data_IF_078901289077
#
_entry.id   IF_078901289077
#
_cell.length_a   1.000
_cell.length_b   1.000
_cell.length_c   1.000
_cell.angle_alpha   90.00
_cell.angle_beta   90.00
_cell.angle_gamma   90.00
#
_symmetry.space_group_name_H-M   'P 1'
#
loop_
_entity.id
_entity.type
_entity.pdbx_description
1 polymer ?
#
# COMPACT_ATOMS: atom_id res chain seq x y z
N UNK A 1 -23.57 -23.81 -8.26
CA UNK A 1 -21.87 -23.66 -7.23
C UNK A 1 -21.30 -23.84 -6.29
N UNK A 2 -20.98 -24.66 -6.17
CA UNK A 2 -19.88 -25.00 -4.31
C UNK A 2 -19.34 -23.38 -4.27
N UNK A 3 -20.04 -22.89 -3.00
CA UNK A 3 -19.30 -21.67 -2.43
C UNK A 3 -17.82 -22.12 -2.33
N UNK A 4 -16.45 -21.85 -3.14
CA UNK A 4 -15.17 -22.00 -2.73
C UNK A 4 -14.80 -21.07 -1.72
N UNK A 5 -14.47 -21.97 -0.51
CA UNK A 5 -13.99 -21.76 0.98
C UNK A 5 -12.16 -21.43 0.73
N UNK A 6 -11.54 -20.47 0.61
CA UNK A 6 -10.52 -19.90 0.94
C UNK A 6 -9.94 -19.30 2.00
N UNK A 7 -10.20 -19.41 3.34
CA UNK A 7 -9.82 -18.76 4.44
C UNK A 7 -8.77 -18.97 4.88
N UNK A 8 -8.25 -20.78 4.92
CA UNK A 8 -6.80 -21.25 5.38
C UNK A 8 -5.87 -20.76 4.63
N UNK A 9 -5.95 -21.15 2.78
CA UNK A 9 -5.17 -20.77 1.68
C UNK A 9 -4.92 -18.87 2.41
N UNK A 10 -5.81 -17.75 2.60
CA UNK A 10 -5.75 -16.81 2.83
C UNK A 10 -4.96 -16.36 3.67
N UNK A 11 -4.86 -17.17 4.87
CA UNK A 11 -4.31 -16.95 6.01
C UNK A 11 -2.42 -17.27 5.95
N UNK A 12 -2.35 -18.18 4.68
CA UNK A 12 -1.13 -18.40 4.50
C UNK A 12 -0.16 -17.64 4.29
N UNK A 13 -1.32 -17.03 2.84
CA UNK A 13 -0.93 -15.62 1.93
C UNK A 13 -0.24 -14.78 2.88
N UNK A 14 -0.97 -14.33 4.04
CA UNK A 14 -0.95 -13.27 4.73
C UNK A 14 0.39 -13.50 5.81
N UNK A 15 0.26 -14.38 6.28
CA UNK A 15 1.59 -15.01 6.96
C UNK A 15 2.74 -15.13 5.98
N UNK A 16 2.93 -15.35 4.87
CA UNK A 16 3.76 -15.11 4.14
C UNK A 16 4.15 -13.38 3.29
N UNK A 17 3.10 -13.36 3.08
CA UNK A 17 2.93 -11.42 2.90
C UNK A 17 4.06 -10.80 3.85
N UNK A 18 3.53 -10.63 5.12
CA UNK A 18 4.30 -10.10 6.04
C UNK A 18 5.62 -10.86 6.27
N UNK A 19 6.12 -12.21 6.61
CA UNK A 19 7.05 -12.04 6.85
C UNK A 19 8.27 -11.92 5.92
N UNK A 20 7.88 -12.61 4.49
CA UNK A 20 8.39 -12.17 3.41
C UNK A 20 9.15 -10.32 3.08
N UNK A 21 8.02 -9.28 3.18
CA UNK A 21 8.42 -7.83 3.95
C UNK A 21 8.92 -7.80 4.61
N UNK A 22 8.96 -8.34 5.71
CA UNK A 22 9.97 -7.80 6.94
C UNK A 22 11.59 -8.61 6.61
N UNK A 23 10.97 -9.60 5.91
CA UNK A 23 13.18 -9.94 5.76
C UNK A 23 13.17 -9.19 4.30
N UNK A 24 12.76 -8.53 3.56
CA UNK A 24 12.99 -8.10 2.82
C UNK A 24 13.18 -6.31 3.17
N UNK A 25 12.95 -5.87 3.76
CA UNK A 25 12.77 -4.33 4.70
C UNK A 25 14.30 -4.45 5.42
N UNK A 26 14.41 -5.33 6.28
CA UNK A 26 15.16 -5.57 6.96
C UNK A 26 16.82 -6.11 6.27
N UNK A 27 16.62 -6.29 5.45
CA UNK A 27 17.91 -6.67 4.53
C UNK A 27 18.64 -8.46 4.78
N UNK A 28 17.89 -8.46 5.68
CA UNK A 28 17.64 -10.38 5.60
C UNK A 28 17.99 -11.15 4.32
N UNK A 29 16.96 -10.70 3.55
CA UNK A 29 16.97 -11.46 2.44
C UNK A 29 17.36 -10.63 0.95
N UNK A 30 17.65 -10.70 0.09
CA UNK A 30 18.12 -9.76 -1.42
C UNK A 30 16.59 -9.97 -1.72
N UNK A 31 16.41 -8.62 -2.21
CA UNK A 31 15.06 -8.17 -3.00
C UNK A 31 14.60 -9.20 -4.04
N UNK A 32 15.53 -9.76 -5.25
CA UNK A 32 15.52 -10.53 -6.05
C UNK A 32 14.68 -11.97 -5.30
N UNK A 33 15.14 -12.63 -4.18
CA UNK A 33 14.46 -13.55 -3.51
C UNK A 33 13.29 -13.66 -2.83
N UNK A 34 12.80 -12.06 -2.35
CA UNK A 34 11.35 -11.55 -1.81
C UNK A 34 10.61 -12.03 -3.13
N UNK A 35 10.89 -10.89 -4.60
CA UNK A 35 10.24 -10.90 -5.50
C UNK A 35 9.31 -12.40 -6.09
N UNK A 36 10.53 -13.12 -5.87
CA UNK A 36 10.04 -14.61 -6.38
C UNK A 36 9.66 -15.37 -5.79
N UNK A 37 9.56 -14.95 -4.31
CA UNK A 37 8.86 -16.03 -3.21
C UNK A 37 7.74 -15.23 -2.65
N UNK A 38 7.15 -13.97 -3.22
CA UNK A 38 6.08 -13.36 -3.26
C UNK A 38 4.97 -13.69 -4.30
N UNK A 39 5.82 -13.77 -5.51
CA UNK A 39 5.30 -13.84 -6.42
C UNK A 39 4.62 -15.30 -6.75
N UNK A 40 5.42 -16.72 -6.17
CA UNK A 40 5.78 -17.91 -6.26
C UNK A 40 3.96 -18.35 -5.16
N UNK A 41 4.08 -17.62 -3.77
CA UNK A 41 3.21 -17.40 -2.87
C UNK A 41 1.82 -17.01 -3.54
N UNK A 42 1.61 -16.11 -4.46
CA UNK A 42 0.27 -15.62 -4.70
C UNK A 42 -0.01 -16.18 -5.98
N UNK A 43 0.59 -17.00 -6.79
CA UNK A 43 0.43 -17.69 -7.79
C UNK A 43 0.08 -18.92 -7.56
N UNK A 44 0.57 -19.83 -6.65
CA UNK A 44 0.15 -20.92 -6.37
C UNK A 44 -1.05 -20.85 -5.36
N UNK A 45 -1.17 -20.11 -4.57
CA UNK A 45 -2.66 -20.08 -4.09
C UNK A 45 -3.83 -19.86 -5.09
N UNK A 46 -3.12 -19.15 -6.15
CA UNK A 46 -4.75 -18.56 -7.12
C UNK A 46 -4.25 -20.25 -7.88
N UNK A 47 -3.58 -21.16 -8.59
CA UNK A 47 -3.47 -22.77 -8.82
C UNK A 47 -4.67 -22.95 -8.10
N UNK A 48 -4.27 -23.24 -6.90
CA UNK A 48 -5.68 -23.97 -5.92
C UNK A 48 -6.95 -23.59 -5.95
N UNK A 49 -6.92 -21.76 -5.92
CA UNK A 49 -8.10 -21.80 -6.23
C UNK A 49 -8.63 -21.82 -7.56
N UNK A 50 -7.99 -21.70 -8.73
CA UNK A 50 -8.28 -21.93 -9.92
C UNK A 50 -8.82 -23.90 -9.62
N UNK A 51 -7.71 -24.91 -9.22
CA UNK A 51 -8.41 -26.42 -8.86
C UNK A 51 -10.03 -26.48 -8.18
N UNK A 52 -9.81 -25.06 -7.12
CA UNK A 52 -11.37 -25.47 -6.22
C UNK A 52 -12.48 -25.51 -6.75
N UNK A 53 -12.10 -24.29 -8.44
CA UNK A 53 -13.12 -23.72 -9.26
C UNK A 53 -13.54 -24.71 -10.42
N UNK A 54 -13.09 -25.46 -10.34
CA UNK A 54 -12.72 -26.63 -11.41
C UNK A 54 -12.37 -25.91 -13.09
N UNK A 55 -11.16 -24.60 -13.01
CA UNK A 55 -10.85 -24.36 -14.06
C UNK A 55 -10.17 -22.93 -13.87
N UNK A 56 -10.17 -22.11 -15.21
CA UNK A 56 -9.44 -20.98 -15.21
C UNK A 56 -10.93 -20.15 -15.96
N UNK A 57 -10.67 -19.23 -15.32
CA UNK A 57 -11.53 -17.99 -16.18
C UNK A 57 -10.87 -17.29 -16.93
N UNK A 58 -11.27 -17.04 -18.73
CA UNK A 58 -11.09 -16.66 -19.88
C UNK A 58 -10.80 -15.11 -19.62
N UNK A 59 -11.63 -14.62 -18.50
CA UNK A 59 -11.43 -12.86 -18.63
C UNK A 59 -10.09 -12.53 -17.58
N UNK A 60 -9.86 -13.84 -16.84
CA UNK A 60 -8.50 -13.33 -15.83
C UNK A 60 -7.58 -13.62 -16.49
N UNK A 61 -7.54 -14.85 -16.99
CA UNK A 61 -6.58 -15.40 -18.15
C UNK A 61 -6.19 -14.11 -19.02
N UNK A 62 -6.88 -13.05 -19.49
CA UNK A 62 -6.69 -12.12 -20.07
C UNK A 62 -5.83 -10.97 -19.55
N UNK A 63 -6.41 -10.66 -18.63
CA UNK A 63 -6.03 -9.51 -17.57
C UNK A 63 -4.86 -9.63 -17.08
N UNK A 64 -4.01 -10.94 -17.05
CA UNK A 64 -2.97 -11.53 -16.40
C UNK A 64 -1.73 -11.50 -17.60
N UNK A 65 -2.28 -11.63 -18.62
CA UNK A 65 -1.70 -11.59 -19.96
C UNK A 65 -1.05 -10.71 -20.10
N UNK A 66 -2.13 -9.33 -20.31
CA UNK A 66 -1.91 -7.52 -20.14
C UNK A 66 -0.65 -7.55 -19.45
N UNK A 67 -0.68 -8.13 -17.88
CA UNK A 67 -0.16 -7.25 -17.22
C UNK A 67 1.36 -8.52 -17.47
N UNK A 68 0.97 -8.95 -17.73
CA UNK A 68 2.68 -10.11 -18.06
C UNK A 68 3.34 -9.10 -19.22
N UNK A 69 2.67 -8.71 -20.19
CA UNK A 69 2.70 -8.05 -21.41
C UNK A 69 3.83 -6.48 -21.12
N UNK A 70 3.67 -6.16 -20.24
CA UNK A 70 4.45 -5.14 -19.25
C UNK A 70 5.69 -5.60 -18.58
N UNK A 71 5.81 -6.84 -18.28
CA UNK A 71 6.94 -7.59 -17.77
C UNK A 71 7.99 -7.76 -18.95
N UNK A 72 6.91 -7.96 -20.21
CA UNK A 72 8.28 -8.03 -21.72
C UNK A 72 8.73 -6.92 -22.10
N UNK A 73 7.66 -5.90 -22.34
CA UNK A 73 8.06 -4.27 -23.13
C UNK A 73 9.11 -3.61 -22.36
N UNK A 74 8.87 -3.77 -20.89
CA UNK A 74 10.00 -2.66 -20.10
C UNK A 74 10.89 -3.71 -19.76
N UNK A 75 11.05 -5.18 -20.14
CA UNK A 75 12.28 -6.23 -19.68
C UNK A 75 11.97 -6.07 -17.69
N UNK A 76 10.98 -6.02 -17.27
CA UNK A 76 11.32 -5.87 -15.79
C UNK A 76 10.33 -6.74 -15.27
N UNK A 77 10.82 -8.03 -14.43
CA UNK A 77 10.09 -8.62 -13.45
C UNK A 77 8.88 -8.06 -12.65
N UNK A 78 9.45 -6.98 -12.11
CA UNK A 78 8.51 -6.05 -10.58
C UNK A 78 7.44 -5.24 -11.78
N UNK A 79 7.02 -5.13 -12.51
CA UNK A 79 6.08 -4.81 -13.37
C UNK A 79 4.38 -5.66 -12.98
N UNK A 80 5.53 -6.77 -12.28
CA UNK A 80 4.26 -8.25 -12.64
C UNK A 80 3.85 -7.91 -11.31
N UNK A 81 3.95 -7.02 -10.43
CA UNK A 81 3.12 -6.79 -8.92
C UNK A 81 1.72 -6.19 -9.81
N UNK A 82 1.48 -5.83 -10.45
CA UNK A 82 0.00 -5.87 -10.92
C UNK A 82 -0.64 -7.11 -11.42
N UNK A 83 -0.12 -8.11 -11.85
CA UNK A 83 -1.13 -9.17 -12.23
C UNK A 83 -1.20 -9.96 -10.68
N UNK A 84 -0.17 -10.03 -9.81
CA UNK A 84 -0.10 -10.15 -8.58
C UNK A 84 -1.39 -9.04 -7.69
N UNK A 85 -1.45 -8.50 -7.78
CA UNK A 85 -2.87 -7.20 -7.04
C UNK A 85 -4.06 -7.75 -8.01
N UNK A 86 -4.40 -8.06 -9.13
CA UNK A 86 -5.31 -8.84 -10.00
C UNK A 86 -5.62 -10.54 -9.41
N UNK A 87 -4.55 -11.14 -9.30
CA UNK A 87 -5.05 -11.96 -8.61
C UNK A 87 -5.18 -12.55 -7.50
N UNK A 88 -4.59 -11.45 -6.24
CA UNK A 88 -5.69 -11.15 -5.35
C UNK A 88 -7.01 -10.90 -4.63
N UNK A 89 -7.27 -10.15 -6.25
CA UNK A 89 -8.27 -9.50 -6.14
C UNK A 89 -9.49 -10.38 -6.57
N UNK A 90 -9.07 -11.33 -7.57
CA UNK A 90 -9.63 -12.27 -8.00
C UNK A 90 -10.01 -13.58 -7.22
N UNK A 91 -9.01 -13.70 -6.28
CA UNK A 91 -9.37 -14.27 -5.06
C UNK A 91 -10.19 -14.28 -3.90
N UNK A 92 -10.04 -12.37 -3.50
CA UNK A 92 -11.04 -11.92 -2.90
C UNK A 92 -12.75 -11.87 -2.84
N UNK A 93 -12.56 -11.90 -4.43
CA UNK A 93 -13.89 -11.23 -4.87
C UNK A 93 -15.03 -12.73 -5.28
N UNK A 94 -13.88 -14.04 -5.48
CA UNK A 94 -14.98 -14.67 -5.92
C UNK A 94 -14.82 -16.48 -5.14
N UNK A 95 -14.01 -15.75 -3.41
CA UNK A 95 -14.14 -17.15 -2.85
C UNK A 95 -14.86 -16.72 -1.50
N UNK A 96 -15.80 -17.39 -0.76
CA UNK A 96 -15.94 -17.46 0.48
C UNK A 96 -14.50 -17.32 1.61
N UNK A 97 -14.48 -16.11 2.33
CA UNK A 97 -13.47 -15.67 3.12
C UNK A 97 -13.57 -15.19 4.38
N UNK A 98 -13.38 -16.05 5.37
CA UNK A 98 -13.41 -15.24 6.75
C UNK A 98 -12.10 -13.96 7.06
N UNK A 99 -12.29 -12.20 6.47
CA UNK A 99 -11.77 -11.90 6.70
C UNK A 99 -11.15 -11.11 7.73
N UNK A 100 -12.02 -11.38 8.75
CA UNK A 100 -11.54 -11.15 9.90
C UNK A 100 -10.52 -11.80 10.70
N UNK A 101 -10.66 -13.43 10.13
CA UNK A 101 -9.17 -14.47 10.45
C UNK A 101 -8.30 -14.00 9.76
N UNK A 102 -8.32 -13.35 8.26
CA UNK A 102 -7.27 -12.93 7.79
C UNK A 102 -6.38 -12.11 8.29
N UNK A 103 -7.52 -11.06 8.39
CA UNK A 103 -7.05 -9.74 8.93
C UNK A 103 -6.20 -9.94 10.04
N UNK A 104 -6.79 -10.64 10.91
CA UNK A 104 -6.25 -11.10 12.43
C UNK A 104 -5.16 -12.07 11.99
N UNK A 105 -4.54 -12.54 11.27
CA UNK A 105 -3.31 -13.61 10.88
C UNK A 105 -2.44 -12.19 10.50
N UNK A 106 -2.79 -11.17 9.77
CA UNK A 106 -1.89 -10.51 9.65
C UNK A 106 -1.45 -9.76 10.56
N UNK A 107 -2.36 -9.03 11.24
CA UNK A 107 -2.27 -8.02 12.17
C UNK A 107 -1.12 -9.10 13.44
N UNK A 108 -1.24 -10.46 13.67
CA UNK A 108 -0.65 -10.64 15.10
C UNK A 108 0.80 -11.11 14.62
N UNK A 109 0.55 -11.71 13.04
CA UNK A 109 2.12 -11.76 12.51
C UNK A 109 3.23 -10.35 12.18
N UNK A 110 2.37 -9.21 11.53
CA UNK A 110 3.11 -8.10 11.60
C UNK A 110 3.45 -7.63 12.48
N UNK A 111 2.53 -7.52 13.52
CA UNK A 111 2.87 -6.57 15.21
C UNK A 111 4.13 -7.48 15.89
N UNK A 112 4.22 -9.22 15.64
CA UNK A 112 5.00 -9.71 16.12
C UNK A 112 6.57 -9.82 15.12
N UNK A 113 6.33 -9.25 13.70
CA UNK A 113 7.75 -8.83 13.47
C UNK A 113 8.20 -7.56 13.52
N UNK A 114 7.45 -6.85 13.49
CA UNK A 114 7.60 -5.15 14.14
C UNK A 114 8.01 -4.89 15.60
N UNK A 115 7.49 -5.34 16.27
CA UNK A 115 7.82 -5.63 17.90
C UNK A 115 9.84 -6.27 17.87
N UNK A 116 9.47 -7.32 16.98
CA UNK A 116 10.70 -8.30 17.13
C UNK A 116 12.19 -7.80 16.04
N UNK A 117 11.93 -6.42 15.31
CA UNK A 117 12.97 -5.67 14.76
C UNK A 117 13.44 -4.65 15.66
N UNK A 118 12.61 -4.29 15.93
CA UNK A 118 13.15 -3.28 16.69
C UNK A 118 13.61 -3.58 18.27
N UNK A 119 13.41 -4.70 18.58
CA UNK A 119 14.25 -5.65 19.52
C UNK A 119 15.38 -6.00 19.43
N UNK A 120 15.63 -6.36 18.01
CA UNK A 120 17.18 -6.77 17.34
C UNK A 120 17.59 -5.91 17.30
N UNK A 121 17.10 -4.59 16.57
CA UNK A 121 17.64 -3.02 16.52
C UNK A 121 18.62 -2.88 17.90
N UNK A 122 17.83 -3.07 19.03
CA UNK A 122 18.44 -2.23 20.41
C UNK A 122 19.25 -3.58 20.86
N UNK A 123 18.95 -5.12 20.77
CA UNK A 123 19.91 -5.67 21.54
C UNK A 123 21.16 -6.53 20.59
N UNK A 124 20.77 -6.06 19.34
CA UNK A 124 21.94 -6.87 18.35
C UNK A 124 21.95 -6.06 17.15
N UNK A 125 22.46 -4.56 17.27
CA UNK A 125 21.83 -3.27 16.94
C UNK A 125 22.12 -3.61 15.30
N UNK A 126 20.83 -4.54 14.81
CA UNK A 126 20.79 -4.94 13.17
C UNK A 126 20.37 -3.23 12.62
N UNK A 127 20.90 -3.08 11.50
CA UNK A 127 20.70 -2.08 10.49
C UNK A 127 20.99 -1.03 11.57
N UNK A 128 21.30 -0.44 12.30
CA UNK A 128 22.17 0.41 13.15
C UNK A 128 23.31 1.29 12.24
N UNK A 129 23.58 0.82 11.00
CA UNK A 129 24.13 1.24 10.24
C UNK A 129 23.48 2.08 9.14
N UNK A 130 22.06 1.86 8.87
CA UNK A 130 21.52 2.55 8.41
C UNK A 130 21.00 3.71 8.69
N UNK A 131 21.31 4.24 10.57
CA UNK A 131 20.85 5.33 10.76
C UNK A 131 21.36 6.46 10.38
N UNK A 132 20.59 7.64 9.84
CA UNK A 132 21.20 8.69 9.16
C UNK A 132 20.71 9.90 9.80
N UNK A 133 22.19 10.74 9.45
CA UNK A 133 21.86 12.22 9.88
C UNK A 133 21.17 12.93 8.27
N UNK A 134 20.73 13.87 8.44
CA UNK A 134 19.99 14.66 8.04
C UNK A 134 19.94 16.28 7.87
N UNK A 135 20.69 16.97 6.99
CA UNK A 135 20.60 18.54 7.06
C UNK A 135 19.05 18.85 6.95
N UNK A 136 17.67 19.51 7.73
CA UNK A 136 16.51 19.78 7.66
C UNK A 136 16.71 21.42 7.90
N UNK A 137 16.27 22.41 7.51
CA UNK A 137 16.53 23.79 8.01
C UNK A 137 18.09 24.14 8.34
N UNK A 138 17.55 24.87 9.53
CA UNK A 138 19.15 24.74 10.65
C UNK A 138 19.24 23.67 11.22
N UNK A 139 19.19 22.77 11.24
CA UNK A 139 19.35 21.66 12.44
C UNK A 139 19.81 20.26 11.48
N UNK A 140 21.16 19.43 11.81
CA UNK A 140 20.79 18.19 11.51
C UNK A 140 19.67 16.96 12.52
N UNK A 141 19.31 16.71 11.72
CA UNK A 141 18.19 15.67 12.27
C UNK A 141 18.94 14.21 11.94
N UNK A 142 18.79 14.00 13.47
CA UNK A 142 19.00 12.06 13.40
C UNK A 142 18.00 10.94 13.23
N UNK A 143 17.93 10.24 12.15
CA UNK A 143 16.88 9.25 12.31
C UNK A 143 17.23 7.98 12.32
N UNK A 144 16.72 7.63 13.29
CA UNK A 144 16.60 6.01 13.53
C UNK A 144 15.62 5.10 12.67
N UNK A 145 16.63 3.64 12.26
CA UNK A 145 15.98 2.81 10.86
C UNK A 145 15.00 2.08 11.58
N UNK A 146 15.19 1.44 13.40
CA UNK A 146 14.27 0.83 14.30
C UNK A 146 14.37 -0.47 13.22
N UNK A 147 16.27 -0.73 12.48
CA UNK A 147 15.91 -2.54 12.30
C UNK A 147 15.94 -2.43 10.63
N UNK A 148 15.57 -1.15 10.98
CA UNK A 148 15.16 -1.96 8.71
C UNK A 148 16.27 -1.24 7.96
N UNK A 149 16.26 -1.49 6.67
CA UNK A 149 17.60 -0.76 5.56
C UNK A 149 17.06 1.01 5.51
N UNK A 150 16.26 1.03 6.25
CA UNK A 150 15.58 3.02 5.30
C UNK A 150 14.72 3.12 7.21
N UNK A 151 14.51 4.11 7.10
CA UNK A 151 13.95 4.65 8.45
C UNK A 151 12.50 4.89 7.80
N UNK A 152 12.15 5.33 6.64
CA UNK A 152 10.24 5.43 6.18
C UNK A 152 9.65 4.17 6.44
N UNK A 153 11.20 2.62 6.40
CA UNK A 153 10.17 1.35 6.41
C UNK A 153 9.45 0.98 7.72
N UNK A 154 9.85 1.52 8.72
CA UNK A 154 9.63 1.56 9.87
C UNK A 154 7.57 1.98 9.57
N UNK A 155 7.75 3.57 9.76
CA UNK A 155 6.55 3.57 9.87
C UNK A 155 5.36 3.59 8.22
N UNK A 156 6.25 2.89 7.23
CA UNK A 156 5.17 1.80 5.95
C UNK A 156 4.77 0.77 7.30
N UNK A 157 5.79 -0.08 7.61
CA UNK A 157 5.48 -1.40 7.94
C UNK A 157 4.34 -1.37 9.15
N UNK A 158 4.68 -0.19 10.21
CA UNK A 158 3.73 0.08 11.11
C UNK A 158 2.22 0.49 10.15
N UNK A 159 2.44 0.87 9.43
CA UNK A 159 0.51 1.68 8.73
C UNK A 159 -0.20 0.29 8.50
N UNK A 160 0.67 -0.86 7.75
CA UNK A 160 0.17 -2.42 7.46
C UNK A 160 -0.91 -2.76 9.37
N UNK A 161 0.03 -2.42 10.00
CA UNK A 161 -0.32 -2.90 11.38
C UNK A 161 -1.39 -2.34 11.77
N UNK A 162 -1.55 -1.17 11.50
CA UNK A 162 -2.26 0.41 11.81
C UNK A 162 -3.79 0.01 11.38
N UNK A 163 -3.81 -0.24 10.02
CA UNK A 163 -4.91 -0.75 8.92
C UNK A 163 -6.00 -1.87 9.40
N UNK A 164 -4.68 -3.49 10.00
CA UNK A 164 -5.40 -4.48 10.38
C UNK A 164 -6.10 -3.98 11.88
N UNK A 165 -5.17 -3.09 12.28
CA UNK A 165 -6.31 -2.80 13.71
C UNK A 165 -6.96 -1.61 13.82
N UNK A 166 -7.42 -0.95 13.31
CA UNK A 166 -9.07 -0.32 12.92
C UNK A 166 -9.53 -0.94 11.99
N UNK A 167 -9.46 -2.09 10.77
CA UNK A 167 -10.42 -2.87 10.62
C UNK A 167 -11.09 -3.54 11.44
N UNK A 168 -10.20 -4.15 12.67
CA UNK A 168 -10.49 -5.17 13.68
C UNK A 168 -11.27 -4.86 15.12
N UNK A 169 -11.23 -3.53 14.93
CA UNK A 169 -12.03 -2.85 16.11
C UNK A 169 -13.26 -2.57 15.71
N UNK A 170 -14.14 -2.73 16.59
CA UNK A 170 -15.57 -2.86 16.40
C UNK A 170 -16.51 -2.43 17.61
N UNK A 171 -15.47 -2.05 18.97
CA UNK A 171 -16.80 -1.68 19.61
C UNK A 171 -16.18 -0.55 20.09
N UNK A 172 -14.69 -0.37 20.76
CA UNK A 172 -13.61 0.40 21.24
C UNK A 172 -12.90 1.65 20.22
N UNK A 173 -13.63 1.79 19.19
CA UNK A 173 -12.82 2.49 17.94
C UNK A 173 -12.20 3.49 18.57
N UNK A 174 -12.41 4.39 19.08
CA UNK A 174 -11.97 5.68 19.81
C UNK A 174 -10.50 5.65 20.62
N UNK A 175 -10.85 4.57 21.28
CA UNK A 175 -9.50 3.67 22.67
C UNK A 175 -8.77 3.32 21.26
N UNK A 176 -9.12 2.27 20.55
CA UNK A 176 -7.82 2.17 18.94
C UNK A 176 -7.22 2.61 18.35
N UNK A 177 -8.17 4.23 17.90
CA UNK A 177 -7.48 5.27 16.86
C UNK A 177 -6.34 5.85 18.03
N UNK A 178 -6.51 6.45 19.67
CA UNK A 178 -5.86 7.16 20.35
C UNK A 178 -4.45 6.48 20.55
N UNK A 179 -4.70 5.18 20.82
CA UNK A 179 -3.64 3.85 20.70
C UNK A 179 -2.57 4.00 19.64
N UNK A 180 -3.11 3.85 18.40
CA UNK A 180 -2.54 3.87 16.99
C UNK A 180 -1.80 5.28 16.93
N UNK A 181 -2.71 6.88 17.50
CA UNK A 181 -2.01 7.60 17.41
C UNK A 181 -0.88 8.41 18.05
N UNK A 182 -1.11 7.64 19.56
CA UNK A 182 0.63 7.67 20.14
C UNK A 182 1.16 6.39 19.86
N UNK A 183 1.13 5.38 19.41
CA UNK A 183 2.03 4.62 18.45
C UNK A 183 3.04 5.34 17.40
N UNK A 184 2.09 6.06 16.83
CA UNK A 184 2.55 6.80 15.65
C UNK A 184 3.33 8.03 15.62
N UNK A 185 3.23 8.71 17.02
CA UNK A 185 3.83 9.70 17.47
C UNK A 185 5.53 9.21 18.18
N UNK A 186 4.99 8.01 18.49
CA UNK A 186 6.58 7.04 19.04
C UNK A 186 7.24 7.10 18.26
N UNK A 187 6.85 6.22 16.88
CA UNK A 187 8.06 5.71 15.84
C UNK A 187 7.91 6.85 14.75
N UNK A 188 7.52 7.78 14.75
CA UNK A 188 7.69 9.31 13.87
C UNK A 188 8.80 10.10 15.07
N UNK A 189 8.78 9.85 15.84
CA UNK A 189 10.14 11.08 17.21
C UNK A 189 11.46 10.27 16.87
N UNK A 190 10.86 8.86 16.80
CA UNK A 190 12.49 8.13 16.28
C UNK A 190 13.02 8.49 14.83
N UNK A 191 11.83 8.41 13.94
CA UNK A 191 12.22 7.60 12.38
C UNK A 191 12.25 8.88 11.98
N UNK A 192 11.67 9.96 12.13
CA UNK A 192 11.37 11.34 12.02
C UNK A 192 10.61 11.21 10.30
N UNK A 193 10.08 10.14 9.94
CA UNK A 193 8.94 10.10 8.75
C UNK A 193 7.95 10.69 8.53
N UNK A 194 8.25 11.74 8.19
CA UNK A 194 7.21 13.31 8.10
C UNK A 194 5.49 12.70 7.36
N UNK A 195 5.91 12.28 6.13
CA UNK A 195 4.70 12.19 4.86
C UNK A 195 4.04 10.84 5.40
N UNK A 196 4.40 9.80 5.08
CA UNK A 196 3.53 9.02 5.89
C UNK A 196 2.69 9.12 7.44
N UNK A 197 4.05 9.89 8.54
CA UNK A 197 3.43 10.15 9.59
C UNK A 197 2.22 10.96 9.89
N UNK A 198 2.62 11.87 9.29
CA UNK A 198 1.65 13.34 9.03
C UNK A 198 0.07 12.68 8.46
N UNK A 199 0.30 12.12 7.32
CA UNK A 199 -0.97 11.23 6.56
C UNK A 199 -1.47 10.02 7.55
N UNK A 200 -0.86 9.28 8.01
CA UNK A 200 -1.65 8.62 9.16
C UNK A 200 -2.55 9.50 10.21
N UNK A 201 -1.70 10.42 10.89
CA UNK A 201 -2.40 11.13 11.96
C UNK A 201 -3.47 12.10 11.69
N UNK A 202 -3.52 12.73 10.26
CA UNK A 202 -4.44 13.57 9.23
C UNK A 202 -5.46 12.49 9.61
N UNK A 203 -5.71 10.92 8.90
CA UNK A 203 -6.96 9.98 8.99
C UNK A 203 -7.16 9.88 9.81
N UNK A 204 -6.38 9.22 11.11
CA UNK A 204 -7.24 9.72 12.81
C UNK A 204 -7.74 10.74 13.10
N UNK A 205 -7.32 11.38 12.97
CA UNK A 205 -8.10 12.91 13.23
C UNK A 205 -9.57 12.87 12.94
N UNK A 206 -9.25 12.80 11.31
CA UNK A 206 -11.11 12.29 10.83
C UNK A 206 -11.43 11.57 11.39
N UNK A 207 -10.99 10.04 11.62
CA UNK A 207 -11.89 8.81 12.22
C UNK A 207 -12.20 9.15 13.63
N UNK A 208 -11.53 10.06 14.35
CA UNK A 208 -11.74 10.21 16.21
C UNK A 208 -12.94 11.08 15.71
N UNK A 209 -13.03 12.04 15.35
CA UNK A 209 -14.57 13.19 15.14
C UNK A 209 -15.32 11.95 13.99
N UNK A 210 -14.84 11.49 13.50
CA UNK A 210 -16.13 10.58 13.03
C UNK A 210 -16.83 9.28 13.67
N UNK A 211 -16.40 8.56 14.34
CA UNK A 211 -16.22 7.50 15.14
C UNK A 211 -17.65 6.45 14.90
N UNK A 212 -18.36 7.56 15.25
CA UNK A 212 -19.65 7.16 15.77
C UNK A 212 -20.59 6.92 13.83
N UNK A 213 -19.57 7.27 13.09
CA UNK A 213 -20.31 7.11 12.02
C UNK A 213 -19.20 6.07 10.86
N UNK A 214 -18.23 5.68 11.32
CA UNK A 214 -17.46 4.93 10.57
C UNK A 214 -17.76 3.81 10.09
N UNK A 215 -18.71 3.23 10.23
CA UNK A 215 -19.00 1.32 9.98
C UNK A 215 -20.54 2.43 8.83
N UNK A 216 -20.59 3.53 8.96
CA UNK A 216 -22.27 4.20 8.39
C UNK A 216 -21.37 4.02 6.26
N UNK A 217 -22.30 4.11 5.47
CA UNK A 217 -22.15 4.54 4.75
C UNK A 217 -21.55 6.14 3.84
N UNK A 218 -20.61 6.09 3.11
CA UNK A 218 -20.88 7.34 3.06
C UNK A 218 -21.25 7.87 1.70
N UNK A 219 -21.65 9.49 1.55
CA UNK A 219 -22.37 9.76 0.18
C UNK A 219 -21.55 9.34 -1.10
N UNK A 220 -22.65 9.63 -1.99
CA UNK A 220 -22.02 9.85 -3.77
C UNK A 220 -20.87 10.70 -3.51
N UNK A 221 -21.62 12.26 -3.23
CA UNK A 221 -20.02 12.45 -3.04
C UNK A 221 -18.87 12.18 -2.88
N UNK A 222 -18.54 11.70 -1.68
CA UNK A 222 -17.62 11.50 -0.76
C UNK A 222 -17.00 10.15 -1.63
N UNK A 223 -17.61 9.23 -2.47
CA UNK A 223 -17.19 8.20 -2.52
C UNK A 223 -16.45 8.42 -4.08
N UNK A 224 -17.29 9.78 -4.99
CA UNK A 224 -16.93 9.74 -6.37
C UNK A 224 -15.65 10.89 -5.88
N UNK A 225 -15.47 11.87 -5.25
CA UNK A 225 -13.92 12.06 -4.52
C UNK A 225 -13.32 11.54 -4.56
N UNK A 226 -13.12 10.59 -3.68
CA UNK A 226 -11.95 9.41 -3.48
C UNK A 226 -11.77 8.56 -4.61
N UNK A 227 -12.59 8.44 -5.48
CA UNK A 227 -12.96 7.76 -7.07
C UNK A 227 -11.83 8.53 -7.54
N UNK A 228 -11.88 10.19 -7.90
CA UNK A 228 -10.75 10.53 -8.75
C UNK A 228 -9.25 10.98 -8.09
N UNK A 229 -9.36 11.04 -6.60
CA UNK A 229 -8.70 11.26 -6.23
C UNK A 229 -6.66 11.04 -6.99
N UNK A 230 -6.91 9.77 -7.08
CA UNK A 230 -5.87 9.13 -7.70
C UNK A 230 -5.16 10.01 -8.79
N UNK A 231 -6.59 10.37 -9.62
CA UNK A 231 -6.45 11.03 -10.88
C UNK A 231 -5.54 12.10 -10.84
N UNK A 232 -6.12 13.25 -9.49
CA UNK A 232 -5.72 14.53 -9.29
C UNK A 232 -4.49 14.21 -8.68
N UNK A 233 -3.90 13.37 -8.21
CA UNK A 233 -2.65 13.32 -7.35
C UNK A 233 -1.59 13.27 -8.53
N UNK A 234 -2.04 12.17 -9.82
CA UNK A 234 -1.17 12.39 -10.97
C UNK A 234 -1.03 13.27 -11.60
N UNK A 235 -1.97 14.46 -11.80
CA UNK A 235 -2.29 15.42 -12.43
C UNK A 235 -1.02 16.86 -11.65
N UNK A 236 -0.93 16.15 -10.36
CA UNK A 236 -0.41 17.36 -9.74
C UNK A 236 0.77 16.76 -9.42
N UNK A 237 1.59 15.48 -9.26
CA UNK A 237 2.79 14.53 -9.67
C UNK A 237 3.50 15.74 -10.94
N UNK A 238 2.33 15.03 -12.24
CA UNK A 238 3.24 15.62 -13.59
C UNK A 238 3.51 16.80 -13.50
N UNK A 239 2.64 18.62 -12.72
CA UNK A 239 2.57 19.49 -12.92
C UNK A 239 3.98 20.29 -12.32
N UNK A 240 4.00 19.37 -10.77
CA UNK A 240 5.10 19.64 -10.59
C UNK A 240 6.21 19.35 -10.82
N UNK A 241 6.92 18.55 -11.99
CA UNK A 241 7.39 18.62 -13.18
C UNK A 241 7.48 20.21 -14.02
N UNK A 242 7.11 20.40 -14.13
CA UNK A 242 6.97 21.42 -15.15
C UNK A 242 7.57 23.03 -14.43
N UNK A 243 6.24 23.10 -13.42
CA UNK A 243 5.75 24.38 -12.34
C UNK A 243 7.58 24.30 -11.76
N UNK A 244 8.24 25.97 -11.92
CA UNK A 244 9.46 26.91 -11.43
C UNK A 244 9.47 26.20 -9.77
N UNK A 245 10.44 25.81 -9.32
CA UNK A 245 10.42 25.34 -8.04
C UNK A 245 10.33 26.17 -7.27
N UNK A 246 8.98 26.42 -5.98
CA UNK A 246 8.95 27.06 -5.19
C UNK A 246 10.14 26.20 -3.97
N UNK A 247 10.88 27.21 -3.48
CA UNK A 247 11.95 27.06 -2.84
C UNK A 247 11.31 26.20 -1.26
N UNK A 248 10.49 26.93 -0.67
CA UNK A 248 9.62 26.37 0.68
C UNK A 248 9.02 25.41 0.41
N UNK A 249 8.11 25.40 -0.58
CA UNK A 249 7.44 23.44 -1.34
C UNK A 249 8.67 22.48 -1.25
N UNK A 250 9.85 23.15 -1.64
CA UNK A 250 10.91 21.91 -1.64
C UNK A 250 11.44 21.55 -0.82
N UNK A 251 11.86 22.44 -0.13
CA UNK A 251 12.55 22.53 1.57
C UNK A 251 11.79 21.50 2.28
N UNK A 252 10.06 21.96 2.18
CA UNK A 252 8.72 21.09 2.99
C UNK A 252 8.77 19.63 2.41
N UNK A 253 9.43 19.05 1.13
CA UNK A 253 8.96 17.76 0.54
C UNK A 253 10.87 17.32 0.45
N UNK A 254 11.84 18.01 1.18
CA UNK A 254 12.94 17.60 1.72
C UNK A 254 14.02 17.04 0.04
N UNK A 255 13.83 18.71 -0.69
CA UNK A 255 14.33 18.20 -1.87
C UNK A 255 14.19 17.24 -3.40
N UNK A 256 13.00 16.86 -2.80
CA UNK A 256 12.64 15.79 -3.43
C UNK A 256 12.21 16.25 -5.13
N UNK A 257 10.92 17.66 -5.14
CA UNK A 257 10.88 18.64 -5.99
C UNK A 257 12.21 18.69 -7.30
N UNK A 258 13.20 19.12 -6.89
CA UNK A 258 14.35 19.50 -7.70
C UNK A 258 14.79 18.58 -8.59
N UNK A 259 15.27 16.76 -7.62
CA UNK A 259 15.14 15.75 -8.02
C UNK A 259 14.18 15.49 -8.81
N UNK A 260 13.16 15.37 -8.64
CA UNK A 260 11.90 15.14 -9.97
C UNK A 260 12.01 15.57 -11.07
N UNK A 261 12.31 17.19 -11.29
CA UNK A 261 12.61 17.35 -12.30
C UNK A 261 14.08 17.87 -12.76
N UNK A 262 14.73 16.89 -12.17
CA UNK A 262 16.08 16.51 -12.46
C UNK A 262 16.20 15.53 -13.41
N UNK A 263 15.80 14.50 -13.03
CA UNK A 263 15.24 12.99 -13.50
C UNK A 263 14.33 13.09 -14.63
N UNK A 264 13.45 14.28 -14.59
CA UNK A 264 12.56 14.43 -16.26
C UNK A 264 12.74 15.38 -17.05
N UNK A 265 13.88 16.23 -16.91
CA UNK A 265 14.82 17.00 -17.56
C UNK A 265 16.00 15.87 -18.42
N UNK A 266 16.32 14.54 -18.07
CA UNK A 266 16.82 14.19 -18.02
C UNK A 266 16.54 12.69 -19.45
N UNK A 267 15.59 12.20 -18.84
CA UNK A 267 14.70 11.01 -18.87
C UNK A 267 13.58 11.15 -19.41
N UNK A 268 12.76 12.01 -19.64
CA UNK A 268 11.50 12.57 -20.05
C UNK A 268 10.29 11.39 -19.64
N UNK A 269 9.30 11.46 -20.34
CA UNK A 269 7.91 10.56 -20.53
C UNK A 269 7.74 9.64 -21.66
N UNK A 270 7.83 8.21 -21.39
CA UNK A 270 7.88 7.60 -22.76
C UNK A 270 6.62 6.69 -22.34
N UNK A 271 6.12 6.25 -23.64
CA UNK A 271 5.24 5.39 -24.14
C UNK A 271 5.01 4.28 -23.01
N UNK A 272 6.47 3.54 -23.74
CA UNK A 272 7.20 2.31 -22.33
C UNK A 272 7.84 2.40 -21.55
N UNK A 273 8.29 1.94 -20.79
CA UNK A 273 8.94 2.16 -19.67
C UNK A 273 10.51 2.42 -19.50
N UNK A 274 11.72 3.12 -19.23
CA UNK A 274 12.70 3.25 -19.08
C UNK A 274 13.39 3.19 -17.67
N UNK A 275 13.96 1.71 -18.11
CA UNK A 275 14.56 0.91 -17.03
C UNK A 275 15.93 1.88 -16.03
N UNK A 276 16.41 2.80 -16.48
CA UNK A 276 17.62 3.55 -16.37
C UNK A 276 16.62 4.80 -15.11
N UNK A 277 15.73 5.16 -15.05
CA UNK A 277 15.11 5.65 -14.53
C UNK A 277 14.86 4.76 -13.22
N UNK A 278 14.28 3.66 -13.33
CA UNK A 278 14.30 2.72 -12.03
C UNK A 278 15.45 2.96 -10.71
N UNK A 279 16.62 3.18 -11.13
CA UNK A 279 17.57 3.27 -10.45
C UNK A 279 18.34 4.78 -9.90
N UNK A 280 17.01 5.41 -10.34
CA UNK A 280 16.75 6.72 -9.60
C UNK A 280 16.53 6.90 -8.67
N UNK A 281 16.83 7.79 -7.30
CA UNK A 281 15.73 8.01 -6.10
C UNK A 281 14.06 8.42 -6.20
N UNK A 282 13.53 7.64 -6.56
CA UNK A 282 12.13 7.97 -7.21
C UNK A 282 11.12 7.78 -6.14
N UNK A 283 11.00 9.00 -5.32
CA UNK A 283 9.97 8.50 -3.91
C UNK A 283 8.71 8.80 -4.06
N UNK A 284 8.02 8.62 -5.23
CA UNK A 284 6.62 8.69 -5.51
C UNK A 284 6.42 7.39 -6.45
N UNK A 285 5.34 6.98 -6.39
CA UNK A 285 4.86 6.24 -7.14
C UNK A 285 3.82 6.34 -8.26
N UNK A 286 3.41 7.90 -8.24
CA UNK A 286 2.98 8.21 -9.26
C UNK A 286 3.77 8.60 -10.45
N UNK A 287 4.93 8.82 -9.81
CA UNK A 287 6.15 9.69 -10.92
C UNK A 287 6.93 8.34 -11.17
N UNK A 288 6.67 7.44 -10.29
CA UNK A 288 7.29 6.20 -10.95
C UNK A 288 6.82 5.36 -11.92
N UNK A 289 5.41 5.37 -12.01
CA UNK A 289 4.72 4.48 -12.65
C UNK A 289 4.96 5.06 -13.95
N UNK A 290 4.76 6.95 -14.15
CA UNK A 290 4.97 7.32 -14.95
C UNK A 290 6.06 7.57 -15.76
N UNK A 291 7.35 8.06 -14.90
CA UNK A 291 8.62 8.03 -15.94
C UNK A 291 9.62 6.50 -15.64
N UNK A 292 9.38 5.60 -14.87
CA UNK A 292 10.33 4.59 -15.05
C UNK A 292 9.40 3.40 -15.99
N UNK A 293 7.83 3.56 -15.45
CA UNK A 293 7.09 2.18 -16.27
C UNK A 293 6.61 2.71 -17.65
N UNK A 294 6.23 3.92 -18.03
CA UNK A 294 5.74 4.35 -19.26
C UNK A 294 4.20 4.75 -18.88
N UNK A 295 3.77 5.58 -20.04
CA UNK A 295 1.86 5.80 -20.03
C UNK A 295 1.29 4.82 -19.73
N UNK A 296 1.58 3.71 -20.34
CA UNK A 296 0.73 2.62 -21.08
C UNK A 296 0.54 1.64 -19.95
N UNK A 297 1.28 1.87 -18.79
CA UNK A 297 1.59 1.07 -17.48
C UNK A 297 0.95 1.75 -16.67
N UNK A 298 0.73 3.44 -16.31
CA UNK A 298 -0.05 4.01 -15.69
C UNK A 298 -1.11 4.20 -15.74
N UNK A 299 -1.54 4.22 -17.69
CA UNK A 299 -3.20 4.14 -17.79
C UNK A 299 -3.79 2.90 -17.07
N UNK A 300 -2.63 1.68 -17.53
CA UNK A 300 -3.20 0.79 -17.25
C UNK A 300 -3.56 -0.30 -15.51
N UNK A 301 -2.44 1.02 -14.79
CA UNK A 301 -2.80 0.37 -13.62
C UNK A 301 -4.26 1.63 -12.88
N UNK A 302 -4.43 2.63 -13.38
CA UNK A 302 -5.53 3.27 -12.98
C UNK A 302 -7.26 3.37 -13.43
N UNK A 303 -6.64 2.23 -14.92
CA UNK A 303 -8.11 1.08 -15.02
C UNK A 303 -8.32 0.43 -14.02
N UNK A 304 -7.13 -0.17 -13.68
CA UNK A 304 -7.59 -1.21 -12.46
C UNK A 304 -7.46 -0.78 -11.18
N UNK A 305 -7.21 0.24 -10.61
CA UNK A 305 -7.97 1.13 -9.11
C UNK A 305 -8.91 1.54 -9.63
N UNK A 306 -9.59 2.58 -10.80
CA UNK A 306 -10.91 2.25 -11.06
C UNK A 306 -11.90 1.44 -10.98
N UNK A 307 -11.34 -0.39 -11.45
CA UNK A 307 -12.11 -1.82 -11.27
C UNK A 307 -12.49 -1.84 -10.28
N UNK A 308 -10.89 -1.93 -9.11
CA UNK A 308 -10.77 -2.87 -7.95
C UNK A 308 -11.77 -1.96 -6.83
N UNK A 309 -11.60 -0.83 -6.78
CA UNK A 309 -11.70 0.26 -5.64
C UNK A 309 -13.40 0.67 -6.05
N UNK A 310 -13.77 0.87 -7.09
CA UNK A 310 -14.98 1.95 -7.56
C UNK A 310 -15.69 1.33 -8.17
N UNK A 311 -15.67 0.49 -9.15
CA UNK A 311 -16.59 0.06 -10.12
C UNK A 311 -17.39 -0.77 -9.64
N UNK A 312 -16.79 -2.16 -8.88
CA UNK A 312 -17.21 -3.23 -8.09
C UNK A 312 -18.22 -3.09 -6.77
N UNK A 313 -18.39 -1.81 -6.15
CA UNK A 313 -18.57 -1.30 -5.41
C UNK A 313 -19.92 -0.63 -5.18
N UNK A 314 -21.20 -1.32 -4.38
CA UNK A 314 -22.35 -1.03 -4.56
C UNK A 314 -22.57 0.55 -3.36
N UNK A 315 -21.63 -0.26 -2.42
CA UNK A 315 -21.86 0.19 -0.95
C UNK A 315 -20.18 0.37 -0.33
N UNK A 316 -20.05 1.88 0.14
CA UNK A 316 -18.64 1.87 0.89
C UNK A 316 -18.69 2.39 2.25
N UNK A 317 -18.09 1.83 3.38
CA UNK A 317 -18.10 2.52 4.96
C UNK A 317 -17.01 3.40 4.34
N UNK A 318 -17.26 4.88 5.43
CA UNK A 318 -16.51 5.72 5.93
C UNK A 318 -14.78 5.26 5.91
N UNK A 319 -15.18 4.00 7.22
CA UNK A 319 -13.33 3.36 7.17
C UNK A 319 -12.89 3.16 5.86
N UNK A 320 -13.33 2.69 5.02
CA UNK A 320 -12.78 1.77 3.54
C UNK A 320 -12.83 3.31 2.64
N UNK A 321 -13.29 4.11 2.81
CA UNK A 321 -13.32 5.18 2.07
C UNK A 321 -11.91 5.69 2.66
N UNK A 322 -11.32 6.16 3.95
CA UNK A 322 -10.74 6.92 4.05
C UNK A 322 -9.64 5.92 4.43
N UNK A 323 -9.80 4.63 4.28
CA UNK A 323 -8.29 3.57 3.93
C UNK A 323 -7.79 4.08 2.60
N UNK A 324 -8.28 3.95 1.85
CA UNK A 324 -8.37 3.80 0.42
C UNK A 324 -7.25 5.30 0.05
N UNK A 325 -8.10 6.60 0.84
CA UNK A 325 -7.95 7.90 0.61
C UNK A 325 -6.14 7.84 0.91
N UNK A 326 -6.31 7.09 2.47
CA UNK A 326 -4.50 6.63 2.83
C UNK A 326 -3.64 6.58 1.79
N UNK A 327 -4.29 4.87 1.62
CA UNK A 327 -3.53 4.57 0.26
C UNK A 327 -3.03 5.12 -0.95
N UNK A 328 -4.00 6.23 -1.58
CA UNK A 328 -3.65 7.12 -2.45
C UNK A 328 -2.60 8.37 -2.16
N UNK A 329 -2.91 8.76 -1.11
CA UNK A 329 -1.89 10.10 -0.66
C UNK A 329 -0.50 9.55 -0.07
N UNK A 330 -0.42 8.30 0.39
CA UNK A 330 0.80 7.61 0.89
C UNK A 330 1.57 7.99 -0.56
N UNK A 331 1.36 7.40 -1.47
CA UNK A 331 1.21 6.90 -3.07
C UNK A 331 2.43 8.14 -3.58
N UNK A 332 1.82 8.79 -3.12
CA UNK A 332 2.29 10.49 -3.64
C UNK A 332 3.56 10.47 -3.17
N UNK A 333 4.39 9.89 -2.10
CA UNK A 333 5.25 10.43 -1.44
C UNK A 333 6.25 9.38 -1.34
N UNK A 334 5.86 8.07 -1.38
CA UNK A 334 6.27 6.91 -1.12
C UNK A 334 6.13 5.73 -2.25
N UNK A 335 7.02 5.28 -2.62
CA UNK A 335 6.82 3.47 -3.59
C UNK A 335 5.88 2.94 -2.86
N UNK A 336 4.42 3.19 -2.59
CA UNK A 336 3.92 2.54 -1.69
C UNK A 336 2.81 1.56 -2.32
N UNK A 337 2.42 1.61 -3.76
CA UNK A 337 1.64 0.99 -4.81
C UNK A 337 1.66 -0.13 -4.91
N UNK A 338 2.69 -0.78 -4.68
CA UNK A 338 3.49 -2.50 -4.95
C UNK A 338 3.69 -2.82 -3.38
N UNK A 339 3.44 -2.13 -2.68
CA UNK A 339 3.71 -2.87 -1.25
C UNK A 339 2.91 -3.84 -0.65
N UNK A 340 3.57 -5.04 -0.43
CA UNK A 340 2.29 -5.98 0.18
C UNK A 340 1.90 -5.87 1.22
N UNK A 341 2.64 -5.37 2.43
CA UNK A 341 2.79 -5.26 3.54
C UNK A 341 1.52 -3.75 3.71
N UNK A 342 1.26 -2.93 2.85
CA UNK A 342 -0.17 -1.77 2.51
C UNK A 342 -0.86 -2.61 1.63
N UNK A 343 -0.88 -2.73 0.67
CA UNK A 343 -1.52 -3.41 -0.58
C UNK A 343 -2.77 -4.34 -0.18
N UNK A 344 -1.94 -5.46 0.86
CA UNK A 344 -2.60 -6.63 1.17
C UNK A 344 -4.18 -6.27 2.27
N UNK A 345 -3.68 -5.36 3.15
CA UNK A 345 -4.81 -4.97 4.60
C UNK A 345 -5.41 -4.27 3.56
N UNK A 346 -5.34 -2.87 2.86
CA UNK A 346 -6.31 -2.60 2.17
C UNK A 346 -6.96 -3.54 1.21
N UNK A 347 -6.74 -4.19 0.51
CA UNK A 347 -7.90 -5.10 -0.13
C UNK A 347 -8.51 -5.89 0.70
N UNK A 348 -8.32 -6.44 1.82
CA UNK A 348 -8.96 -6.80 2.66
C UNK A 348 -10.01 -5.97 3.13
N UNK A 349 -9.80 -4.70 3.53
CA UNK A 349 -11.10 -4.11 4.18
C UNK A 349 -11.56 -3.69 3.12
N UNK A 350 -11.47 -3.52 1.59
CA UNK A 350 -12.27 -3.08 0.62
C UNK A 350 -13.10 -3.61 0.14
N UNK A 351 -12.61 -4.91 0.50
CA UNK A 351 -13.51 -6.16 -0.21
C UNK A 351 -14.41 -7.00 0.58
N UNK A 352 -14.16 -6.28 1.83
CA UNK A 352 -15.48 -6.65 3.02
C UNK A 352 -16.74 -5.88 2.75
N UNK A 353 -17.16 -6.81 2.14
CA UNK A 353 -18.85 -5.82 1.68
C UNK A 353 -19.51 -6.59 2.59
N UNK A 354 -19.34 -7.46 3.79
CA UNK A 354 -20.29 -8.10 4.44
C UNK A 354 -20.93 -6.84 5.46
N UNK A 355 -19.94 -5.97 5.66
CA UNK A 355 -20.87 -5.14 6.87
C UNK A 355 -20.71 -4.08 6.35
N UNK A 356 -21.22 -3.75 4.87
CA UNK A 356 -21.94 -3.10 4.13
C UNK A 356 -23.52 -3.06 4.01
N UNK A 357 -23.74 -4.36 3.77
CA UNK A 357 -25.09 -5.17 3.63
C UNK A 357 -25.63 -5.30 4.60
N UNK A 358 -25.35 -5.23 5.81
CA UNK A 358 -25.68 -5.06 7.63
C UNK A 358 -26.19 -4.08 7.45
N UNK A 359 -26.15 -2.84 7.30
CA UNK A 359 -26.59 -1.81 7.40
C UNK A 359 -27.80 -1.63 6.60
N UNK A 360 -27.83 -2.40 5.52
CA UNK A 360 -29.03 -1.93 4.66
C UNK A 360 -30.30 -2.53 5.39
N UNK A 361 -30.08 -4.06 6.47
CA UNK A 361 -30.88 -4.82 6.91
C UNK A 361 -31.40 -3.99 8.29
N UNK A 362 -30.82 -2.79 8.69
CA UNK A 362 -31.62 -1.91 9.77
C UNK A 362 -31.54 -1.09 9.46
N UNK A 363 -31.91 -0.22 8.34
CA UNK A 363 -32.79 0.93 7.53
C UNK A 363 -33.91 0.79 6.64
N UNK A 364 -34.01 -0.61 6.16
CA UNK A 364 -35.28 -1.30 5.90
C UNK A 364 -35.89 -1.63 6.89
#
# INVERSE_FOLDING_TARGET
MNKITMTREMRVVALCVVILEYLNNTGLIASSVYSFSMASTILLSYILFCKKREGFSLKEIIVLLISFIFVVLNRNASNFSLGLMWILYFMLSKSEIDLKKVMKTFFVTSSVCFILTILLYLIMSLNKSSDMIMWRGDAFINRMSLGFIQPNFAMISFLGVAIALLYLSTERQRITIIFIAILTFIIFYFTQSRTSGYILLFILSILFVSSKKTKKQVSNFEKRSITVLPLILLIISYSLLKLPINQHLNNLLSGRLSLYQEIYSTFGIHLIGNNDVKNTMLDSAYLQSLLAKGILFTLFLFVTFFFIFFLKRKTQTRLQSLVIMMYFLIAFTETSFFRFVILFPVLMVIMDQKEANKVIEKVA
#
